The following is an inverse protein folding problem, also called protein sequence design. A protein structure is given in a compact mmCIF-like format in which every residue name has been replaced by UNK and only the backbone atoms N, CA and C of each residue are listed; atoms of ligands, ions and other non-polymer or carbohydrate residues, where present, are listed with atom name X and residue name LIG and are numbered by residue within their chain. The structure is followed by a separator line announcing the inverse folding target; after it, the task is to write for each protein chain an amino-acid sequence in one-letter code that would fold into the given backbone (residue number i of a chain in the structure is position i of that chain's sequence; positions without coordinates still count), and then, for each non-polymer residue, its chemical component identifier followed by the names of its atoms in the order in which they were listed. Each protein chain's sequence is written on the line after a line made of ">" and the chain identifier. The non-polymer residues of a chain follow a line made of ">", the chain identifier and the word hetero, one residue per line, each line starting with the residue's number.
data_IF_554309796497
#
_entry.id   IF_554309796497
#
_cell.length_a   1.000
_cell.length_b   1.000
_cell.length_c   1.000
_cell.angle_alpha   90.00
_cell.angle_beta   90.00
_cell.angle_gamma   90.00
#
_symmetry.space_group_name_H-M   'P 1'
#
loop_
_entity.id
_entity.type
_entity.pdbx_description
1 polymer ?
#
# COMPACT_ATOMS: atom_id res chain seq x y z
N UNK A 1 -7.05 25.84 -6.27
CA UNK A 1 -8.18 24.59 -7.72
C UNK A 1 -7.91 23.24 -7.22
N UNK A 2 -8.94 22.32 -7.20
CA UNK A 2 -9.13 21.11 -7.36
C UNK A 2 -7.96 20.25 -8.19
N UNK A 3 -7.17 19.99 -7.55
CA UNK A 3 -6.44 18.83 -7.94
C UNK A 3 -7.21 17.17 -8.76
N UNK A 4 -8.60 16.88 -8.62
CA UNK A 4 -8.81 15.97 -8.99
C UNK A 4 -9.30 15.20 -8.07
N UNK A 5 -10.27 14.17 -8.16
CA UNK A 5 -11.04 13.61 -7.39
C UNK A 5 -10.36 11.84 -6.70
N UNK A 6 -10.58 11.49 -5.44
CA UNK A 6 -10.26 10.21 -4.63
C UNK A 6 -10.97 9.30 -5.80
N UNK A 7 -10.30 8.90 -6.35
CA UNK A 7 -11.15 7.45 -7.25
C UNK A 7 -10.61 5.77 -6.87
N UNK A 8 -9.66 5.53 -6.00
CA UNK A 8 -9.46 4.54 -5.48
C UNK A 8 -9.38 4.59 -4.15
N UNK A 9 -9.66 3.84 -2.97
CA UNK A 9 -9.44 3.50 -1.67
C UNK A 9 -9.22 1.48 -1.32
N UNK A 10 -7.76 1.88 -0.78
CA UNK A 10 -7.39 -0.01 -0.10
C UNK A 10 -6.87 0.35 0.78
N UNK A 11 -7.36 -0.50 2.06
CA UNK A 11 -6.44 -0.65 3.25
C UNK A 11 -5.77 -2.11 2.96
N UNK A 12 -4.62 -1.78 3.84
CA UNK A 12 -3.82 -3.05 3.41
C UNK A 12 -3.57 -3.92 5.23
N UNK A 13 -4.56 -4.85 5.37
CA UNK A 13 -4.86 -5.16 6.96
C UNK A 13 -3.55 -5.92 7.04
N UNK A 14 -3.22 -6.60 6.56
CA UNK A 14 -2.08 -7.64 6.83
C UNK A 14 -0.81 -6.85 5.76
N UNK A 15 0.62 -6.71 6.23
CA UNK A 15 1.79 -6.46 6.02
C UNK A 15 2.31 -7.36 5.17
N UNK A 16 2.35 -6.94 3.89
CA UNK A 16 2.80 -7.42 2.05
C UNK A 16 1.72 -8.88 1.62
N UNK A 17 0.55 -9.07 2.00
CA UNK A 17 -0.63 -9.33 1.13
C UNK A 17 -0.98 -8.48 0.67
N UNK A 18 -2.18 -8.93 -0.47
CA UNK A 18 -3.12 -7.95 -0.75
C UNK A 18 -3.83 -7.31 0.12
N UNK A 19 -4.44 -5.83 -0.07
CA UNK A 19 -5.36 -5.47 0.64
C UNK A 19 -7.04 -5.39 0.02
N UNK A 20 -7.96 -4.68 0.20
CA UNK A 20 -9.19 -4.84 0.14
C UNK A 20 -9.67 -3.32 -0.61
N UNK A 21 -10.44 -3.39 -1.27
CA UNK A 21 -11.02 -1.57 -1.72
C UNK A 21 -12.24 -1.41 -0.80
N UNK A 22 -12.40 -0.23 -0.71
CA UNK A 22 -13.56 0.63 0.04
C UNK A 22 -13.85 1.73 -0.55
N UNK A 23 -15.61 2.36 -0.19
CA UNK A 23 -15.60 3.05 -0.53
C UNK A 23 -15.69 4.62 0.12
N UNK A 24 -15.16 4.05 1.29
CA UNK A 24 -15.06 5.31 2.35
C UNK A 24 -13.61 3.79 2.98
N UNK A 25 -12.42 5.15 3.88
CA UNK A 25 -11.56 4.83 5.04
C UNK A 25 -11.84 5.92 5.80
N UNK A 26 -11.54 4.93 6.92
CA UNK A 26 -11.56 6.23 8.23
C UNK A 26 -9.70 6.70 8.07
N UNK A 27 -9.12 7.78 8.51
CA UNK A 27 -8.21 8.47 8.52
C UNK A 27 -7.53 8.62 10.11
N UNK A 28 -7.48 8.02 10.70
CA UNK A 28 -6.73 8.19 12.40
C UNK A 28 -5.48 9.04 12.85
N UNK A 29 -4.92 9.23 13.70
CA UNK A 29 -3.83 9.80 13.89
C UNK A 29 -2.62 8.91 13.35
N UNK A 30 -2.67 7.66 13.10
CA UNK A 30 -1.77 6.92 13.21
C UNK A 30 -1.91 6.36 11.66
N UNK A 31 -2.68 7.19 10.73
CA UNK A 31 -3.24 6.83 9.12
C UNK A 31 -4.36 6.36 8.98
N UNK A 32 -4.29 5.90 7.82
CA UNK A 32 -5.18 4.66 7.30
C UNK A 32 -5.61 3.57 8.52
N UNK A 33 -6.87 3.86 9.19
CA UNK A 33 -7.37 2.42 10.18
C UNK A 33 -7.56 1.49 10.05
N UNK A 34 -6.61 0.75 10.53
CA UNK A 34 -6.28 -1.01 10.32
C UNK A 34 -5.46 -1.38 8.99
N UNK A 35 -4.73 0.31 8.67
CA UNK A 35 -3.72 -0.34 7.15
C UNK A 35 -2.23 -0.91 7.88
N UNK A 36 -1.93 -2.15 7.87
CA UNK A 36 -0.91 -3.02 7.81
C UNK A 36 -0.68 -3.32 9.63
N UNK A 37 -2.12 -2.97 10.57
CA UNK A 37 -2.34 -3.33 11.75
C UNK A 37 -1.19 -5.26 11.83
N UNK A 38 -1.61 -5.72 11.21
CA UNK A 38 -0.99 -7.09 11.01
C UNK A 38 0.09 -7.70 10.26
N UNK A 39 1.11 -8.50 10.97
CA UNK A 39 1.81 -9.02 9.73
C UNK A 39 2.14 -10.18 10.08
N UNK A 40 3.22 -11.12 9.27
CA UNK A 40 3.39 -12.57 9.52
C UNK A 40 4.66 -12.35 10.39
N UNK A 41 5.19 -13.00 11.58
CA UNK A 41 6.07 -12.55 12.41
C UNK A 41 6.92 -14.28 13.29
N UNK A 42 8.08 -14.00 12.17
CA UNK A 42 8.99 -15.11 12.52
C UNK A 42 9.28 -14.85 14.16
N UNK A 43 9.87 -16.21 14.74
CA UNK A 43 10.19 -16.71 15.96
C UNK A 43 11.35 -15.54 16.16
N UNK A 44 12.33 -15.14 15.40
CA UNK A 44 13.62 -13.93 15.73
C UNK A 44 12.82 -12.59 15.80
N UNK A 45 11.29 -12.47 15.38
CA UNK A 45 10.78 -11.14 15.81
C UNK A 45 10.81 -10.23 14.41
N UNK A 46 11.33 -10.92 13.00
CA UNK A 46 11.10 -10.31 12.08
C UNK A 46 9.85 -10.41 11.37
N UNK A 47 9.72 -9.37 10.77
CA UNK A 47 8.25 -9.59 9.66
C UNK A 47 8.35 -10.12 8.38
N UNK A 48 7.31 -10.91 8.10
CA UNK A 48 6.98 -11.70 6.82
C UNK A 48 7.06 -10.36 5.31
N UNK A 49 8.16 -10.45 4.46
CA UNK A 49 8.05 -9.47 3.40
C UNK A 49 8.67 -10.29 2.20
N UNK A 50 8.39 -9.75 0.75
CA UNK A 50 8.93 -10.04 -0.33
C UNK A 50 10.06 -9.43 -0.18
N UNK A 51 11.09 -8.97 0.39
CA UNK A 51 12.28 -8.92 1.00
C UNK A 51 12.88 -9.16 2.31
N UNK A 52 14.25 -9.13 2.19
CA UNK A 52 15.14 -9.51 3.50
C UNK A 52 15.93 -7.90 4.18
N UNK A 53 15.67 -7.71 4.88
CA UNK A 53 16.42 -6.70 5.72
C UNK A 53 16.74 -7.12 7.22
N UNK A 54 17.28 -6.09 8.08
CA UNK A 54 17.33 -6.43 9.52
C UNK A 54 15.86 -6.36 9.99
N UNK A 55 14.37 -5.63 9.74
CA UNK A 55 13.45 -6.14 10.19
C UNK A 55 12.16 -6.82 9.34
N UNK A 56 12.73 -7.49 8.34
CA UNK A 56 12.16 -8.16 7.32
C UNK A 56 12.87 -9.52 7.10
N UNK A 57 11.77 -10.29 7.07
CA UNK A 57 12.57 -11.83 6.84
C UNK A 57 11.39 -11.99 4.99
N UNK A 58 12.55 -12.72 4.47
CA UNK A 58 11.65 -12.68 2.43
C UNK A 58 10.77 -13.83 3.00
N UNK A 59 9.84 -13.91 2.54
CA UNK A 59 8.59 -15.04 2.89
C UNK A 59 7.67 -14.85 1.44
N UNK A 60 8.21 -16.40 0.87
CA UNK A 60 7.95 -16.15 -0.43
C UNK A 60 6.22 -15.70 -0.68
N UNK A 61 5.79 -15.63 -1.78
CA UNK A 61 4.21 -15.99 -2.53
C UNK A 61 3.50 -14.92 -1.43
N UNK A 62 3.38 -14.18 -0.46
CA UNK A 62 2.86 -13.07 -0.04
C UNK A 62 1.75 -12.52 -0.57
N UNK A 63 1.76 -11.96 -1.71
CA UNK A 63 1.39 -11.81 -2.84
C UNK A 63 0.38 -12.07 -3.32
N UNK A 64 -0.21 -13.67 -2.73
CA UNK A 64 -0.90 -14.78 -3.52
C UNK A 64 -1.72 -14.39 -2.60
N UNK A 65 -1.80 -14.26 -1.65
CA UNK A 65 -2.72 -13.91 -0.51
C UNK A 65 -3.35 -12.26 -0.03
N UNK A 66 -4.47 -12.58 0.14
CA UNK A 66 -5.36 -11.35 0.64
C UNK A 66 -5.95 -10.93 1.68
N UNK A 67 -6.04 -10.11 2.68
CA UNK A 67 -6.38 -9.56 3.83
C UNK A 67 -7.52 -8.83 3.36
N UNK A 68 -8.78 -9.11 4.64
CA UNK A 68 -9.20 -8.11 4.25
C UNK A 68 -10.61 -8.46 6.03
N UNK A 69 -10.56 -7.24 6.65
CA UNK A 69 -11.20 -7.46 7.80
C UNK A 69 -12.28 -7.42 8.09
N UNK A 70 -13.09 -8.44 8.84
CA UNK A 70 -14.38 -9.05 9.44
C UNK A 70 -14.69 -8.97 10.88
N UNK A 71 -15.66 -8.49 11.13
CA UNK A 71 -15.96 -8.60 12.39
C UNK A 71 -14.57 -7.60 13.25
N UNK A 72 -14.06 -7.12 13.15
CA UNK A 72 -12.56 -5.87 13.60
C UNK A 72 -11.39 -7.11 13.67
N UNK A 73 -11.34 -8.28 13.08
CA UNK A 73 -9.95 -9.51 12.71
C UNK A 73 -9.82 -8.97 11.64
N UNK A 74 -8.69 -9.27 11.17
CA UNK A 74 -7.91 -10.12 9.36
C UNK A 74 -8.37 -11.39 9.37
N UNK A 75 -9.17 -11.56 7.62
CA UNK A 75 -8.93 -12.64 7.92
C UNK A 75 -8.19 -12.93 5.88
N UNK A 76 -7.34 -13.65 6.43
CA UNK A 76 -6.36 -13.72 5.32
C UNK A 76 -6.85 -15.07 4.53
N UNK A 77 -7.30 -14.86 2.84
CA UNK A 77 -7.46 -15.63 2.11
C UNK A 77 -6.30 -16.23 1.89
N UNK A 78 -6.25 -17.68 1.44
CA UNK A 78 -5.19 -18.45 0.75
C UNK A 78 -5.33 -18.26 -1.24
N UNK A 79 -4.41 -18.38 -1.68
CA UNK A 79 -5.02 -18.91 -3.18
C UNK A 79 -5.55 -19.77 -3.50
N UNK A 80 -5.89 -20.80 -2.36
CA UNK A 80 -6.96 -21.80 -2.80
C UNK A 80 -8.13 -21.39 -2.11
N UNK A 81 -8.35 -20.56 -1.77
CA UNK A 81 -9.45 -19.71 -1.15
C UNK A 81 -9.89 -20.11 0.42
N UNK A 82 -8.91 -21.05 1.15
CA UNK A 82 -9.57 -20.59 2.79
C UNK A 82 -9.21 -19.72 3.07
N UNK A 83 -9.42 -19.82 4.56
CA UNK A 83 -9.45 -18.36 5.12
C UNK A 83 -8.59 -18.71 6.26
N UNK A 84 -7.82 -18.02 7.17
CA UNK A 84 -7.38 -17.95 8.36
C UNK A 84 -7.33 -16.53 9.09
N UNK A 85 -7.50 -17.02 10.19
CA UNK A 85 -7.61 -15.94 11.49
C UNK A 85 -6.39 -15.69 12.49
N UNK A 86 -5.90 -14.84 12.68
CA UNK A 86 -5.20 -14.69 13.85
C UNK A 86 -5.43 -16.24 14.81
N UNK A 87 -4.35 -16.90 15.73
CA UNK A 87 -4.13 -17.60 16.16
C UNK A 87 -4.51 -19.43 15.47
N UNK A 88 -4.58 -19.53 14.25
CA UNK A 88 -4.76 -20.57 13.32
C UNK A 88 -3.58 -21.14 12.83
N UNK A 89 -3.45 -22.90 13.59
CA UNK A 89 -2.18 -23.44 13.36
C UNK A 89 -1.63 -23.59 11.94
N UNK A 90 -2.57 -23.17 10.69
CA UNK A 90 -2.36 -23.49 9.26
C UNK A 90 -1.79 -22.00 8.57
N UNK A 91 -1.53 -20.93 9.31
CA UNK A 91 -0.51 -20.17 9.30
C UNK A 91 0.94 -20.62 9.57
N UNK A 92 1.29 -21.34 10.50
CA UNK A 92 3.02 -22.23 10.75
C UNK A 92 2.81 -22.82 9.74
N UNK A 93 1.95 -23.83 9.43
CA UNK A 93 2.19 -24.02 8.23
C UNK A 93 2.48 -24.02 6.88
N UNK A 94 1.92 -23.18 6.35
CA UNK A 94 1.95 -22.49 5.40
C UNK A 94 3.05 -21.35 5.37
N UNK A 95 3.59 -20.51 6.34
CA UNK A 95 4.63 -19.72 6.38
C UNK A 95 6.61 -20.18 6.73
N UNK A 96 5.88 -21.16 7.44
CA UNK A 96 7.28 -21.65 8.13
C UNK A 96 6.73 -21.93 9.54
N UNK A 97 7.36 -23.34 10.57
CA UNK A 97 7.04 -23.48 12.14
C UNK A 97 7.42 -21.98 12.54
N UNK A 98 6.71 -21.56 13.78
CA UNK A 98 6.61 -20.43 14.19
C UNK A 98 6.23 -19.21 14.07
N UNK A 99 6.15 -18.79 13.16
CA UNK A 99 4.91 -18.15 12.12
C UNK A 99 3.79 -18.16 12.44
N UNK A 100 2.97 -16.87 13.25
CA UNK A 100 1.90 -16.29 13.61
C UNK A 100 1.67 -14.94 12.78
N UNK A 101 0.55 -14.60 12.54
CA UNK A 101 -0.47 -13.65 12.40
C UNK A 101 -0.25 -12.83 13.81
N UNK A 102 0.60 -11.49 13.72
CA UNK A 102 0.75 -10.52 14.94
C UNK A 102 0.05 -9.75 14.79
N UNK A 103 -0.44 -9.06 15.39
CA UNK A 103 -0.98 -7.73 15.76
C UNK A 103 0.09 -6.38 15.94
N UNK A 104 -0.08 -5.84 15.29
CA UNK A 104 1.55 -4.42 15.93
C UNK A 104 0.77 -4.24 17.64
N UNK A 105 2.86 -4.06 18.08
CA UNK A 105 2.58 -3.74 19.05
C UNK A 105 3.65 -3.05 19.35
N UNK A 106 4.80 -2.70 20.26
CA UNK A 106 5.54 -1.58 20.23
C UNK A 106 6.10 -1.59 18.84
N UNK A 107 6.72 -2.41 18.09
CA UNK A 107 7.57 -2.17 16.69
C UNK A 107 5.89 -2.25 15.51
N UNK A 108 6.05 -0.57 15.13
CA UNK A 108 5.68 -0.76 14.05
C UNK A 108 6.07 -1.18 12.61
N UNK A 109 4.33 -1.95 12.04
CA UNK A 109 4.18 -3.07 11.17
C UNK A 109 4.35 -2.05 9.56
N UNK A 110 4.01 -0.35 9.43
CA UNK A 110 4.31 0.63 8.00
C UNK A 110 5.76 0.45 8.06
N UNK A 111 5.95 0.73 6.28
CA UNK A 111 7.02 1.20 5.78
C UNK A 111 7.57 2.31 6.37
N UNK A 112 7.31 3.44 5.94
CA UNK A 112 7.76 4.67 6.36
C UNK A 112 6.73 5.73 6.66
N UNK A 113 5.67 5.69 5.79
CA UNK A 113 4.33 7.16 6.46
C UNK A 113 3.30 6.05 6.26
N UNK A 114 2.67 7.23 6.80
CA UNK A 114 1.11 7.01 7.63
C UNK A 114 0.22 6.80 6.41
N UNK A 115 0.04 7.64 5.27
CA UNK A 115 -0.60 7.24 4.28
C UNK A 115 -0.05 7.45 3.33
N UNK A 116 -0.04 6.54 2.32
CA UNK A 116 0.54 5.93 0.60
C UNK A 116 -0.62 6.65 -0.32
N UNK A 117 0.16 7.73 -1.27
CA UNK A 117 -0.54 8.00 -2.27
C UNK A 117 0.11 8.19 -3.92
N UNK A 118 -1.42 8.10 -4.71
CA UNK A 118 -0.40 8.15 -6.40
C UNK A 118 -1.32 8.75 -7.04
N UNK A 119 -1.14 9.63 -8.20
CA UNK A 119 -2.12 10.19 -9.35
C UNK A 119 -2.05 8.80 -10.06
N UNK A 120 -3.32 9.07 -11.29
CA UNK A 120 -3.61 8.18 -12.01
C UNK A 120 -2.73 8.47 -13.34
N UNK A 121 -2.34 9.98 -13.63
CA UNK A 121 -1.56 10.11 -15.05
C UNK A 121 -0.19 9.27 -14.25
N UNK A 122 0.35 9.71 -13.25
CA UNK A 122 1.30 8.80 -12.80
C UNK A 122 1.52 7.49 -13.23
N UNK A 123 0.25 6.93 -13.16
CA UNK A 123 0.38 5.43 -13.23
C UNK A 123 0.44 5.39 -14.53
N UNK A 124 -0.29 5.87 -15.68
CA UNK A 124 0.05 6.02 -17.35
C UNK A 124 1.22 6.17 -17.50
N UNK A 125 1.83 7.13 -17.32
CA UNK A 125 3.25 7.78 -17.48
C UNK A 125 4.03 6.39 -17.90
N UNK A 126 4.15 6.06 -16.35
CA UNK A 126 4.95 5.06 -15.84
C UNK A 126 4.01 3.82 -16.93
N UNK A 127 3.27 3.47 -17.37
CA UNK A 127 3.09 2.13 -18.55
C UNK A 127 3.84 2.65 -19.64
N UNK A 128 3.46 4.10 -20.24
CA UNK A 128 4.30 4.36 -21.71
C UNK A 128 5.81 4.02 -21.10
N UNK A 129 6.77 4.81 -19.91
CA UNK A 129 7.99 4.73 -20.00
C UNK A 129 8.14 3.18 -19.75
N UNK A 130 7.33 1.74 -20.03
CA UNK A 130 7.36 0.73 -19.66
C UNK A 130 7.34 0.04 -21.47
N UNK A 131 6.46 0.60 -22.41
CA UNK A 131 6.46 0.88 -23.79
C UNK A 131 4.78 -0.22 -24.03
N UNK A 132 4.15 -0.30 -22.62
CA UNK A 132 3.00 -0.61 -22.45
C UNK A 132 1.90 0.71 -22.94
N UNK A 133 0.47 0.21 -23.36
CA UNK A 133 -0.31 0.93 -23.90
C UNK A 133 -1.38 1.10 -22.27
N UNK A 134 -0.89 0.50 -21.65
CA UNK A 134 -2.15 0.25 -20.13
C UNK A 134 -1.39 1.06 -18.94
N UNK A 135 -2.57 1.20 -18.21
CA UNK A 135 -1.40 1.88 -16.74
C UNK A 135 -0.91 1.06 -15.88
N UNK A 136 0.08 1.33 -15.49
CA UNK A 136 0.64 -0.06 -14.74
C UNK A 136 -0.60 -0.14 -13.02
N UNK A 137 -0.42 -1.02 -13.21
CA UNK A 137 -1.96 -1.50 -12.35
C UNK A 137 -1.29 -1.52 -10.83
N UNK A 138 -2.25 -0.49 -10.42
CA UNK A 138 -1.82 0.35 -8.66
C UNK A 138 -1.37 -0.63 -7.75
N UNK A 139 -2.16 -2.10 -7.90
CA UNK A 139 -1.93 -2.91 -7.00
C UNK A 139 -0.32 -3.46 -6.47
N UNK A 140 0.49 -3.02 -8.17
CA UNK A 140 1.81 -3.15 -7.50
C UNK A 140 2.40 -2.09 -6.68
N UNK A 141 1.97 -1.35 -6.56
CA UNK A 141 2.45 0.40 -5.39
C UNK A 141 1.86 0.10 -4.66
N UNK A 142 0.97 -0.69 -4.47
CA UNK A 142 0.17 -0.54 -2.53
C UNK A 142 -0.08 0.42 -1.98
N UNK A 143 -0.82 1.62 -3.04
CA UNK A 143 -1.12 2.53 -2.59
C UNK A 143 -2.53 2.29 -1.89
N UNK A 144 -2.99 3.42 -0.87
CA UNK A 144 -4.14 3.98 -0.14
C UNK A 144 -4.82 4.33 -0.39
N UNK A 145 -4.35 5.63 -1.27
CA UNK A 145 -5.58 6.58 -1.83
C UNK A 145 -4.95 6.54 -3.50
N UNK A 146 -5.88 6.37 -4.67
CA UNK A 146 -5.65 7.22 -5.77
C UNK A 146 -6.54 8.19 -5.99
N UNK A 147 -5.77 9.10 -6.99
CA UNK A 147 -6.08 10.80 -7.11
C UNK A 147 -6.37 11.01 -8.50
N UNK A 148 -7.24 10.82 -8.92
CA UNK A 148 -7.17 11.22 -10.87
C UNK A 148 -6.62 12.65 -10.82
N UNK A 149 -5.76 12.45 -11.81
CA UNK A 149 -4.91 13.60 -12.23
C UNK A 149 -4.46 13.27 -13.95
N UNK A 150 -4.14 15.13 -13.84
CA UNK A 150 -4.48 14.65 -15.57
C UNK A 150 -2.45 15.33 -15.92
N UNK A 151 -1.87 15.54 -14.81
CA UNK A 151 -0.29 15.47 -15.18
C UNK A 151 0.47 14.88 -14.74
N UNK A 152 1.33 13.63 -14.68
CA UNK A 152 1.92 12.72 -14.65
C UNK A 152 2.57 13.52 -13.32
N UNK A 153 3.58 12.64 -12.43
CA UNK A 153 3.83 12.86 -11.05
C UNK A 153 3.39 14.17 -10.16
N UNK A 154 2.74 14.65 -10.43
CA UNK A 154 2.63 16.23 -9.77
C UNK A 154 1.70 15.74 -8.38
N UNK A 155 1.49 14.99 -7.85
CA UNK A 155 1.34 14.21 -6.61
C UNK A 155 2.73 14.33 -6.07
N UNK A 156 3.72 14.34 -6.83
CA UNK A 156 5.55 14.59 -6.31
C UNK A 156 5.92 16.30 -5.59
N UNK A 157 4.91 16.99 -6.89
CA UNK A 157 4.81 18.34 -6.61
C UNK A 157 4.49 18.85 -5.03
N UNK A 158 3.61 17.93 -4.58
CA UNK A 158 2.71 18.59 -3.64
C UNK A 158 3.80 18.03 -2.05
N UNK A 159 5.07 17.43 -2.14
CA UNK A 159 5.94 17.05 -1.23
C UNK A 159 6.32 18.63 -0.39
N UNK A 160 5.86 18.83 0.69
CA UNK A 160 6.16 19.76 1.83
C UNK A 160 4.64 20.39 2.04
N UNK A 161 3.68 20.27 1.52
CA UNK A 161 2.14 20.85 0.98
C UNK A 161 1.36 20.10 2.10
N UNK A 162 0.30 21.08 2.34
CA UNK A 162 -1.20 20.25 3.03
C UNK A 162 -1.87 20.23 1.78
N UNK A 163 -2.64 18.92 1.76
CA UNK A 163 -3.66 18.49 0.91
C UNK A 163 -4.82 18.25 1.57
N UNK A 164 -6.37 18.71 1.69
CA UNK A 164 -7.27 18.63 2.07
C UNK A 164 -8.27 17.91 1.07
N UNK A 165 -8.76 17.23 1.80
CA UNK A 165 -9.88 16.26 0.98
C UNK A 165 -11.33 16.69 1.40
N UNK A 166 -11.82 17.08 0.36
CA UNK A 166 -13.62 17.74 0.66
C UNK A 166 -14.85 16.65 1.53
N UNK A 167 -14.80 17.48 3.08
CA UNK A 167 -15.41 16.74 4.01
C UNK A 167 -14.43 15.62 4.88
N UNK A 168 -13.63 15.55 4.18
CA UNK A 168 -12.44 14.47 4.88
C UNK A 168 -10.99 14.95 5.31
N UNK A 169 -10.54 14.22 5.32
CA UNK A 169 -9.07 14.91 6.22
C UNK A 169 -8.05 15.41 5.58
N UNK A 170 -7.06 16.21 6.40
CA UNK A 170 -5.97 16.83 6.05
C UNK A 170 -5.13 15.94 6.16
N UNK A 171 -3.86 15.83 4.85
CA UNK A 171 -2.93 15.40 4.85
C UNK A 171 -1.43 16.29 4.24
N UNK A 172 -0.01 16.20 5.04
CA UNK A 172 0.94 16.68 4.84
C UNK A 172 1.57 15.97 4.03
N UNK A 173 1.86 16.14 2.54
CA UNK A 173 2.87 15.64 1.94
C UNK A 173 4.02 15.46 2.12
N UNK A 174 4.78 14.63 2.84
CA UNK A 174 6.07 14.39 3.31
C UNK A 174 7.43 14.40 2.55
N UNK A 175 7.37 12.75 1.51
CA UNK A 175 8.53 12.76 0.75
C UNK A 175 7.70 11.56 -0.50
N UNK A 176 8.29 11.80 -1.27
CA UNK A 176 8.52 10.79 -2.45
C UNK A 176 8.68 9.20 -2.24
N UNK A 177 7.63 8.28 -2.33
CA UNK A 177 8.05 6.85 -1.63
C UNK A 177 9.06 6.37 -3.01
N UNK A 178 10.43 6.18 -2.36
CA UNK A 178 11.20 4.73 -2.77
C UNK A 178 10.79 3.71 -2.93
N UNK A 179 10.39 3.35 -4.37
CA UNK A 179 10.31 2.13 -4.52
C UNK A 179 11.22 0.59 -4.71
N UNK A 180 11.00 -0.46 -4.37
CA UNK A 180 11.44 -2.04 -3.66
C UNK A 180 11.12 -2.89 -4.66
N UNK A 181 11.71 -4.14 -4.52
CA UNK A 181 11.81 -5.22 -5.28
C UNK A 181 10.23 -5.42 -5.13
N UNK A 182 9.60 -4.97 -4.32
CA UNK A 182 8.63 -5.67 -4.23
C UNK A 182 6.99 -5.57 -5.06
N UNK A 183 7.79 -3.95 -5.98
CA UNK A 183 6.53 -3.65 -7.29
C UNK A 183 6.83 -4.69 -8.31
N UNK A 184 7.94 -5.21 -8.41
CA UNK A 184 8.35 -6.22 -9.71
C UNK A 184 7.93 -7.68 -9.22
N UNK A 185 7.30 -7.97 -8.23
CA UNK A 185 7.00 -9.83 -7.87
C UNK A 185 5.53 -9.88 -8.44
N UNK A 186 5.59 -11.02 -8.84
CA UNK A 186 4.30 -11.51 -9.15
C UNK A 186 2.85 -11.67 -7.97
N UNK A 187 2.29 -11.19 -7.78
CA UNK A 187 1.23 -11.51 -7.33
C UNK A 187 -0.50 -12.07 -7.91
N UNK A 188 -0.96 -12.51 -6.88
CA UNK A 188 -2.52 -12.91 -7.79
C UNK A 188 -3.18 -12.12 -8.96
N UNK A 189 -2.92 -12.85 -10.12
CA UNK A 189 -3.13 -12.30 -11.51
C UNK A 189 -2.43 -11.08 -12.08
N UNK A 190 -1.26 -11.25 -11.62
CA UNK A 190 -0.78 -10.13 -12.14
C UNK A 190 1.05 -11.01 -12.25
N UNK A 191 1.82 -11.45 -13.70
CA UNK A 191 2.81 -12.09 -13.31
C UNK A 191 3.97 -11.17 -12.98
N UNK A 192 5.00 -11.32 -12.93
CA UNK A 192 6.55 -10.66 -12.33
C UNK A 192 6.75 -10.07 -13.41
N UNK A 193 7.13 -8.64 -12.89
CA UNK A 193 7.85 -7.29 -14.30
C UNK A 193 8.76 -6.69 -13.33
N UNK A 194 10.03 -7.23 -13.81
CA UNK A 194 11.21 -6.72 -13.37
C UNK A 194 11.20 -5.23 -14.25
N UNK A 195 10.88 -5.05 -15.51
CA UNK A 195 10.53 -3.84 -15.95
C UNK A 195 10.37 -2.38 -15.07
N UNK A 196 9.28 -2.72 -14.62
CA UNK A 196 9.17 -1.58 -13.35
C UNK A 196 10.46 -0.78 -12.47
N UNK A 197 11.01 -1.48 -11.64
CA UNK A 197 11.78 -1.03 -10.52
C UNK A 197 12.81 -0.38 -11.53
N UNK A 198 13.30 -1.29 -12.59
CA UNK A 198 14.60 -1.12 -13.52
C UNK A 198 14.65 0.39 -14.35
N UNK A 199 13.04 0.55 -14.73
CA UNK A 199 12.67 1.95 -15.56
C UNK A 199 12.69 3.09 -14.34
N UNK A 200 11.87 2.91 -13.30
CA UNK A 200 11.50 3.92 -11.90
C UNK A 200 13.56 4.00 -11.71
N UNK A 201 14.53 3.24 -11.69
CA UNK A 201 15.63 3.62 -10.97
C UNK A 201 16.44 4.45 -12.21
N UNK A 202 16.49 4.03 -13.72
CA UNK A 202 16.60 5.38 -14.61
C UNK A 202 16.05 6.36 -15.07
N UNK A 203 14.91 6.57 -14.63
CA UNK A 203 14.22 7.43 -15.17
C UNK A 203 13.96 8.58 -13.86
N UNK A 204 13.24 8.11 -12.73
CA UNK A 204 12.58 8.62 -11.69
C UNK A 204 13.37 8.55 -10.24
N UNK A 205 14.21 8.13 -10.47
CA UNK A 205 14.97 7.85 -8.74
C UNK A 205 14.60 6.93 -8.18
N UNK A 206 14.04 5.84 -8.78
CA UNK A 206 13.32 4.86 -8.08
C UNK A 206 12.14 5.13 -7.44
N UNK A 207 11.64 6.84 -7.34
CA UNK A 207 10.11 6.82 -6.87
C UNK A 207 9.04 7.15 -7.52
N UNK A 208 8.31 6.69 -6.83
CA UNK A 208 6.25 6.96 -7.48
C UNK A 208 5.55 7.33 -6.55
N UNK A 209 4.78 7.97 -6.06
CA UNK A 209 3.88 8.49 -5.11
C UNK A 209 4.51 8.78 -4.02
N UNK A 210 3.55 9.33 -3.26
CA UNK A 210 3.74 10.10 -1.80
C UNK A 210 3.81 9.41 -0.73
N UNK A 211 4.58 9.91 0.40
CA UNK A 211 3.75 9.49 1.65
C UNK A 211 3.15 10.94 2.44
N UNK A 212 2.23 10.78 3.44
CA UNK A 212 1.59 11.67 4.34
C UNK A 212 1.74 11.60 5.25
N UNK A 213 1.42 12.58 6.19
CA UNK A 213 1.78 12.16 7.66
C UNK A 213 -0.05 13.09 7.66
N UNK A 214 -1.09 12.48 8.76
CA UNK A 214 -2.13 13.34 8.88
C UNK A 214 -1.96 14.02 10.01
N UNK A 215 -2.58 15.76 9.46
CA UNK A 215 -2.85 17.04 9.96
C UNK A 215 -4.34 16.76 10.81
N UNK A 216 -5.45 16.62 10.10
CA UNK A 216 -6.80 16.27 10.94
C UNK A 216 -7.19 14.66 10.42
N UNK A 217 -7.35 14.30 11.38
CA UNK A 217 -8.30 12.65 11.05
C UNK A 217 -9.70 13.07 10.41
N UNK A 218 -9.92 12.09 10.18
CA UNK A 218 -11.72 12.24 9.02
C UNK A 218 -11.99 10.83 8.10
N UNK A 219 -13.16 10.80 7.30
CA UNK A 219 -13.39 10.10 7.18
C UNK A 219 -13.64 10.33 5.34
N UNK A 220 -12.45 9.47 5.07
CA UNK A 220 -12.41 9.76 3.14
C UNK A 220 -12.98 8.90 2.39
N UNK A 221 -13.69 9.44 1.55
CA UNK A 221 -14.54 8.82 0.70
C UNK A 221 -13.95 9.06 -0.63
N UNK A 222 -14.85 7.89 -1.30
CA UNK A 222 -14.78 7.95 -3.07
C UNK A 222 -15.01 9.21 -4.04
N UNK A 223 -14.92 9.65 -4.43
CA UNK A 223 -15.18 11.41 -5.80
C UNK A 223 -14.93 12.89 -4.61
N UNK A 224 -14.06 12.32 -3.50
CA UNK A 224 -13.68 13.21 -2.57
C UNK A 224 -12.90 14.48 -3.05
N UNK A 225 -13.18 15.59 -3.71
CA UNK A 225 -11.91 16.44 -4.07
C UNK A 225 -10.87 16.67 -3.71
N UNK A 226 -9.55 16.86 -3.94
CA UNK A 226 -8.54 16.93 -3.44
C UNK A 226 -8.11 18.24 -3.78
N UNK A 227 -7.67 19.32 -2.66
CA UNK A 227 -7.34 20.22 -3.01
C UNK A 227 -6.08 21.10 -2.09
N UNK A 228 -5.07 21.32 -2.68
CA UNK A 228 -3.23 21.45 -2.34
C UNK A 228 -3.56 22.72 -1.75
N UNK A 229 -3.09 23.49 -0.74
CA UNK A 229 -2.46 24.74 0.38
C UNK A 229 -1.00 24.78 -0.04
#
# INVERSE_FOLDING_TARGET
>A
MGHGAVVGLVCFPVKSMLGEEHEHLVIDERGVAGDRLWALRHEDGKLGSGKSTRRFRHTPGMLEYSAAYEDGDPVVTTPDGERLRPGDPRVAELFGAGVELAREGEVNHQDAGAVSLVGTASLRALGELLGDTDPVDVRRLRKNIVVETDEPWIEEDWVGREIAFDGGPRLRVVERIERCVMTTQAQRGLPADHRILKTLTATRGMCIGVYADVVTPGTLALGAEVTVK
#
